data_IF_092794261990
#
_entry.id   IF_092794261990
#
_cell.length_a   1.000
_cell.length_b   1.000
_cell.length_c   1.000
_cell.angle_alpha   90.00
_cell.angle_beta   90.00
_cell.angle_gamma   90.00
#
_symmetry.space_group_name_H-M   'P 1'
#
loop_
_entity.id
_entity.type
_entity.pdbx_description
1 polymer ?
#
# COMPACT_ATOMS: atom_id res chain seq x y z
N UNK A 1 -35.42 55.74 -37.59
CA UNK A 1 -34.71 54.60 -38.05
C UNK A 1 -33.29 54.40 -37.82
N UNK A 2 -32.57 55.65 -38.03
CA UNK A 2 -31.21 55.54 -37.69
C UNK A 2 -30.77 55.20 -36.40
N UNK A 3 -31.54 56.00 -35.57
CA UNK A 3 -31.33 55.09 -33.94
C UNK A 3 -31.43 54.26 -33.18
N UNK A 4 -32.79 53.39 -33.78
CA UNK A 4 -32.74 52.10 -33.75
C UNK A 4 -32.03 51.28 -34.42
N UNK A 5 -31.19 51.19 -35.60
CA UNK A 5 -30.36 50.70 -36.37
C UNK A 5 -29.17 50.57 -35.67
N UNK A 6 -28.63 51.54 -34.96
CA UNK A 6 -27.64 51.97 -34.38
C UNK A 6 -27.62 50.77 -32.62
N UNK A 7 -28.58 51.20 -32.36
CA UNK A 7 -29.13 50.32 -30.99
C UNK A 7 -28.67 48.43 -31.10
N UNK A 8 -29.38 48.37 -32.24
CA UNK A 8 -29.38 46.99 -32.88
C UNK A 8 -27.94 45.87 -33.08
N UNK A 9 -27.64 47.43 -33.50
CA UNK A 9 -25.77 46.82 -33.91
C UNK A 9 -25.21 46.89 -32.94
N UNK A 10 -24.96 47.60 -31.99
CA UNK A 10 -24.33 47.54 -30.62
C UNK A 10 -24.61 46.21 -29.86
N UNK A 11 -26.12 45.90 -29.79
CA UNK A 11 -26.85 44.60 -29.14
C UNK A 11 -26.26 43.08 -29.41
N UNK A 12 -26.20 43.27 -30.90
CA UNK A 12 -25.82 42.12 -31.42
C UNK A 12 -24.23 42.15 -31.50
N UNK A 13 -23.46 43.08 -31.63
CA UNK A 13 -21.80 43.48 -31.11
C UNK A 13 -21.44 42.65 -29.58
N UNK A 14 -22.21 43.54 -28.84
CA UNK A 14 -22.59 42.87 -27.40
C UNK A 14 -22.26 41.31 -26.79
N UNK A 15 -23.60 41.19 -28.05
CA UNK A 15 -23.50 39.42 -27.54
C UNK A 15 -22.29 38.23 -28.29
N UNK A 16 -21.58 39.26 -29.24
CA UNK A 16 -21.27 38.68 -29.93
C UNK A 16 -19.72 38.75 -29.31
N UNK A 17 -19.52 39.55 -28.74
CA UNK A 17 -18.36 39.84 -27.31
C UNK A 17 -18.45 38.92 -26.72
N UNK A 18 -19.55 38.50 -25.77
CA UNK A 18 -20.40 38.01 -24.59
C UNK A 18 -19.73 36.31 -24.87
N UNK A 19 -20.09 36.11 -26.29
CA UNK A 19 -20.14 34.59 -26.79
C UNK A 19 -18.37 34.39 -26.48
N UNK A 20 -17.59 35.39 -27.58
CA UNK A 20 -16.37 34.97 -27.88
C UNK A 20 -15.48 34.69 -26.45
N UNK A 21 -15.91 35.92 -25.39
CA UNK A 21 -15.33 35.78 -23.86
C UNK A 21 -15.97 34.66 -23.21
N UNK A 22 -16.85 34.01 -23.49
CA UNK A 22 -17.28 32.59 -23.04
C UNK A 22 -16.66 30.99 -23.54
N UNK A 23 -16.70 31.31 -25.39
CA UNK A 23 -15.99 30.70 -25.64
C UNK A 23 -14.26 30.25 -25.25
N UNK A 24 -13.48 31.71 -24.45
CA UNK A 24 -12.14 31.43 -24.28
C UNK A 24 -12.24 30.76 -22.78
N UNK A 25 -13.01 31.38 -21.64
CA UNK A 25 -13.53 30.56 -21.01
C UNK A 25 -13.68 29.95 -21.08
N UNK A 26 -14.26 28.80 -21.66
CA UNK A 26 -15.09 27.08 -21.37
C UNK A 26 -13.39 26.28 -21.91
N UNK A 27 -12.71 27.32 -23.20
CA UNK A 27 -11.61 27.03 -23.76
C UNK A 27 -10.45 26.40 -22.37
N UNK A 28 -9.98 27.70 -21.95
CA UNK A 28 -9.83 27.45 -20.08
C UNK A 28 -9.40 26.54 -19.37
N UNK A 29 -10.93 26.79 -19.20
CA UNK A 29 -11.75 25.58 -18.07
C UNK A 29 -11.44 24.37 -18.64
N UNK A 30 -11.47 24.06 -19.76
CA UNK A 30 -11.14 22.36 -20.53
C UNK A 30 -9.78 22.24 -20.30
N UNK A 31 -8.80 23.24 -20.49
CA UNK A 31 -7.90 23.15 -20.73
C UNK A 31 -6.62 22.43 -19.00
N UNK A 32 -7.76 23.44 -18.00
CA UNK A 32 -7.75 23.81 -16.56
C UNK A 32 -8.11 22.16 -15.91
N UNK A 33 -8.89 21.34 -17.02
CA UNK A 33 -9.67 20.39 -16.40
C UNK A 33 -8.60 19.19 -16.77
N UNK A 34 -8.17 19.07 -18.02
CA UNK A 34 -7.34 18.75 -19.18
C UNK A 34 -5.91 18.65 -17.67
N UNK A 35 -5.86 19.22 -16.93
CA UNK A 35 -4.30 19.71 -16.03
C UNK A 35 -4.53 18.31 -14.69
N UNK A 36 -5.63 17.89 -14.59
CA UNK A 36 -5.77 17.11 -13.21
C UNK A 36 -5.43 15.59 -13.55
N UNK A 37 -3.79 15.21 -12.68
CA UNK A 37 -3.51 14.07 -13.00
C UNK A 37 -4.16 12.50 -12.86
N UNK A 38 -3.70 11.99 -13.95
CA UNK A 38 -4.80 10.41 -13.55
C UNK A 38 -4.91 9.61 -12.02
N UNK A 39 -3.54 9.74 -11.81
CA UNK A 39 -3.41 9.19 -10.47
C UNK A 39 -2.69 10.17 -9.42
N UNK A 40 -2.69 9.37 -8.38
CA UNK A 40 -1.89 10.38 -7.19
C UNK A 40 -1.10 9.48 -6.68
N UNK A 41 0.23 10.77 -6.17
CA UNK A 41 1.28 9.97 -5.66
C UNK A 41 1.20 8.77 -4.94
N UNK A 42 -0.02 8.60 -3.95
CA UNK A 42 -0.17 7.50 -3.13
C UNK A 42 -0.49 6.31 -4.11
N UNK A 43 -0.97 6.44 -4.98
CA UNK A 43 -1.86 5.32 -5.70
C UNK A 43 -0.41 4.63 -6.79
N UNK A 44 0.64 5.79 -7.12
CA UNK A 44 2.01 5.47 -7.73
C UNK A 44 2.86 4.22 -6.43
N UNK A 45 3.14 5.09 -5.69
CA UNK A 45 3.46 4.28 -4.30
C UNK A 45 2.92 3.22 -3.80
N UNK A 46 2.28 2.69 -3.84
CA UNK A 46 0.81 1.59 -3.82
C UNK A 46 0.59 0.56 -5.15
N UNK A 47 1.29 1.04 -5.91
CA UNK A 47 1.38 0.56 -7.47
C UNK A 47 2.20 -1.48 -6.97
N UNK A 48 1.27 -2.61 -7.30
CA UNK A 48 1.51 -3.40 -6.81
C UNK A 48 3.37 -4.00 -7.15
N UNK A 49 3.70 -3.81 -8.27
CA UNK A 49 4.75 -4.01 -8.79
C UNK A 49 5.77 -3.12 -8.18
N UNK A 50 5.80 -1.50 -8.06
CA UNK A 50 6.44 -0.73 -7.09
C UNK A 50 6.58 -1.69 -5.81
N UNK A 51 5.54 -2.05 -5.18
CA UNK A 51 5.61 -2.48 -3.80
C UNK A 51 6.62 -3.85 -3.76
N UNK A 52 6.22 -5.04 -4.92
CA UNK A 52 6.50 -6.27 -4.88
C UNK A 52 8.04 -6.15 -4.70
N UNK A 53 8.41 -4.94 -5.97
CA UNK A 53 9.87 -4.80 -6.67
C UNK A 53 10.97 -4.51 -4.70
N UNK A 54 10.44 -3.34 -4.46
CA UNK A 54 10.67 -2.85 -3.59
C UNK A 54 10.80 -4.06 -2.43
N UNK A 55 10.11 -4.78 -2.22
CA UNK A 55 10.01 -5.67 -1.25
C UNK A 55 11.13 -6.58 -1.18
N UNK A 56 11.14 -7.12 -2.24
CA UNK A 56 12.12 -7.95 -3.18
C UNK A 56 13.83 -7.08 -2.92
N UNK A 57 13.82 -6.05 -2.84
CA UNK A 57 15.07 -5.28 -2.63
C UNK A 57 15.64 -5.14 -1.19
N UNK A 58 14.47 -5.10 -0.97
CA UNK A 58 14.19 -5.04 0.91
C UNK A 58 14.77 -6.08 1.84
N UNK A 59 14.09 -7.27 0.79
CA UNK A 59 14.40 -8.24 1.64
C UNK A 59 16.09 -9.01 0.81
N UNK A 60 16.93 -8.36 0.16
CA UNK A 60 17.99 -8.94 0.11
C UNK A 60 19.04 -7.90 0.19
N UNK A 61 18.59 -6.76 0.96
CA UNK A 61 19.57 -5.98 1.59
C UNK A 61 20.23 -4.74 0.22
N UNK A 62 19.64 -5.08 -0.88
CA UNK A 62 20.07 -3.84 -2.16
C UNK A 62 19.42 -2.73 -2.56
N UNK A 63 19.61 -1.66 -1.50
CA UNK A 63 19.33 -0.32 -1.59
C UNK A 63 19.67 0.08 -3.42
N UNK A 64 20.42 -0.22 -3.68
CA UNK A 64 20.46 0.04 -5.35
C UNK A 64 19.23 0.00 -5.72
N UNK A 65 19.05 -1.18 -5.78
CA UNK A 65 17.56 -1.63 -6.54
C UNK A 65 16.09 -1.28 -5.92
N UNK A 66 16.39 -0.31 -4.91
CA UNK A 66 14.99 0.60 -4.07
C UNK A 66 15.19 1.95 -4.64
N UNK A 67 16.41 2.30 -5.00
CA UNK A 67 16.64 3.71 -6.07
C UNK A 67 15.95 3.64 -7.27
N UNK A 68 16.26 1.96 -7.49
CA UNK A 68 15.56 1.88 -9.64
C UNK A 68 14.23 2.06 -9.13
N UNK A 69 13.63 1.50 -8.36
CA UNK A 69 12.08 1.01 -8.07
C UNK A 69 11.45 2.92 -8.08
N UNK A 70 12.22 3.43 -6.99
CA UNK A 70 11.93 4.98 -6.85
C UNK A 70 12.04 5.78 -8.22
N UNK A 71 12.98 5.36 -8.80
CA UNK A 71 13.59 5.89 -10.57
C UNK A 71 12.20 5.56 -11.39
N UNK A 72 11.70 4.67 -11.72
CA UNK A 72 10.33 4.13 -12.14
C UNK A 72 9.32 4.47 -11.62
N UNK A 73 9.04 5.00 -10.50
CA UNK A 73 8.14 5.46 -9.77
C UNK A 73 8.04 7.08 -10.39
N UNK A 74 9.11 7.75 -10.01
CA UNK A 74 9.22 9.24 -10.50
C UNK A 74 8.88 9.30 -12.02
N UNK A 75 9.52 8.34 -12.94
CA UNK A 75 9.01 8.67 -14.40
C UNK A 75 7.37 8.20 -14.95
N UNK A 76 6.74 7.31 -13.79
CA UNK A 76 5.17 7.17 -14.21
C UNK A 76 5.15 8.61 -13.35
N UNK A 77 5.48 9.17 -12.24
CA UNK A 77 4.88 10.42 -11.70
C UNK A 77 4.63 11.54 -12.58
N UNK A 78 6.18 11.71 -13.79
CA UNK A 78 6.24 12.73 -13.97
C UNK A 78 5.19 12.34 -15.83
N UNK A 79 5.17 11.12 -16.17
CA UNK A 79 4.10 10.82 -16.96
C UNK A 79 2.64 11.12 -17.03
N UNK A 80 2.27 10.87 -15.68
CA UNK A 80 0.76 11.65 -15.44
C UNK A 80 0.94 12.71 -14.72
N UNK A 81 1.64 13.91 -14.99
CA UNK A 81 1.52 14.88 -14.73
C UNK A 81 0.94 15.61 -13.96
N UNK A 82 1.64 14.78 -12.31
CA UNK A 82 1.64 14.97 -10.96
C UNK A 82 1.97 16.45 -10.39
N UNK A 83 1.79 17.35 -10.18
CA UNK A 83 1.87 18.55 -9.89
C UNK A 83 3.25 18.67 -8.91
N UNK A 84 3.84 19.94 -8.88
CA UNK A 84 4.90 19.75 -8.53
C UNK A 84 5.35 19.40 -7.01
N UNK A 85 4.00 19.78 -6.15
CA UNK A 85 4.54 19.16 -4.93
C UNK A 85 4.53 17.47 -4.68
N UNK A 86 3.38 17.25 -5.62
CA UNK A 86 3.21 15.81 -5.21
C UNK A 86 4.84 15.23 -6.00
N UNK A 87 5.67 15.96 -7.24
CA UNK A 87 6.63 15.48 -7.98
C UNK A 87 8.12 15.46 -6.23
N UNK A 88 7.58 16.64 -5.62
CA UNK A 88 8.84 16.73 -4.78
C UNK A 88 8.76 16.11 -3.48
N UNK A 89 7.76 15.38 -3.24
CA UNK A 89 7.32 13.82 -2.38
C UNK A 89 8.15 13.01 -2.35
N UNK A 90 7.32 12.98 -3.91
CA UNK A 90 8.15 11.53 -4.79
C UNK A 90 9.40 11.79 -4.96
N UNK A 91 10.37 12.89 -5.23
CA UNK A 91 11.35 12.62 -5.05
C UNK A 91 12.24 12.82 -4.13
N UNK A 92 11.80 12.93 -2.98
CA UNK A 92 12.21 12.68 -1.37
C UNK A 92 12.59 11.18 -0.60
N UNK A 93 13.53 11.92 0.07
CA UNK A 93 13.80 10.40 1.28
C UNK A 93 12.64 9.70 1.70
N UNK A 94 11.50 10.97 2.36
CA UNK A 94 10.38 10.04 2.96
C UNK A 94 9.57 9.47 2.24
N UNK A 95 9.43 9.47 0.76
CA UNK A 95 9.16 8.73 -0.01
C UNK A 95 9.99 7.32 -0.37
N UNK A 96 10.61 7.13 -0.52
CA UNK A 96 11.71 6.17 -0.36
C UNK A 96 11.65 5.38 1.00
N UNK A 97 11.65 5.83 2.13
CA UNK A 97 11.29 5.69 3.40
C UNK A 97 10.48 4.84 3.60
N UNK A 98 8.99 5.57 2.95
CA UNK A 98 7.84 5.10 3.10
C UNK A 98 7.30 3.81 2.41
N UNK A 99 7.59 3.56 1.22
CA UNK A 99 8.20 2.21 0.34
C UNK A 99 8.60 1.43 1.62
N UNK A 100 9.68 1.69 2.03
CA UNK A 100 10.72 0.61 2.34
C UNK A 100 9.76 0.03 3.86
N UNK A 101 9.22 0.98 4.37
CA UNK A 101 8.32 0.68 5.46
C UNK A 101 7.74 -0.13 5.75
N UNK A 102 6.96 -0.13 4.75
CA UNK A 102 5.82 -1.01 4.00
C UNK A 102 6.10 -1.96 3.23
N UNK A 103 7.31 -2.33 2.88
CA UNK A 103 8.02 -3.60 2.11
C UNK A 103 8.71 -4.53 3.53
N UNK A 104 8.57 -3.72 4.47
CA UNK A 104 9.55 -4.32 5.63
C UNK A 104 8.46 -5.25 6.82
N UNK A 105 7.29 -3.91 7.03
CA UNK A 105 6.01 -4.75 7.77
C UNK A 105 5.19 -6.26 6.79
N UNK A 106 5.52 -6.15 5.53
CA UNK A 106 4.94 -7.22 4.73
C UNK A 106 5.67 -8.28 4.65
N UNK A 107 6.96 -8.34 4.95
CA UNK A 107 8.02 -9.03 5.26
C UNK A 107 7.98 -9.92 6.71
N UNK A 108 7.46 -8.88 7.49
CA UNK A 108 6.84 -9.48 8.54
C UNK A 108 6.24 -9.98 8.99
N UNK A 109 4.61 -10.02 7.93
CA UNK A 109 3.77 -11.41 8.24
C UNK A 109 4.01 -12.14 7.40
N UNK A 110 4.79 -12.12 6.21
CA UNK A 110 5.02 -13.66 5.59
C UNK A 110 5.86 -14.33 6.43
N UNK A 111 7.19 -13.42 7.26
CA UNK A 111 8.05 -14.23 8.13
C UNK A 111 6.83 -14.94 9.09
N UNK A 112 6.21 -14.22 9.72
CA UNK A 112 5.48 -14.38 10.65
C UNK A 112 4.67 -15.51 10.70
N UNK A 113 3.73 -15.69 9.48
CA UNK A 113 2.90 -16.76 8.65
C UNK A 113 3.88 -18.27 8.45
N UNK A 114 4.84 -17.78 7.77
CA UNK A 114 6.23 -18.68 7.87
C UNK A 114 6.10 -19.56 9.03
N UNK A 115 6.87 -18.89 9.99
CA UNK A 115 6.84 -19.14 11.66
C UNK A 115 5.56 -19.59 12.32
N UNK A 116 4.34 -19.09 12.14
CA UNK A 116 3.13 -19.88 13.11
C UNK A 116 3.12 -20.92 12.42
N UNK A 117 2.89 -21.67 10.71
CA UNK A 117 2.61 -22.76 10.62
C UNK A 117 4.18 -23.56 10.65
N UNK A 118 5.23 -23.03 10.86
CA UNK A 118 6.40 -24.23 11.35
C UNK A 118 6.74 -24.29 12.91
N UNK A 119 5.45 -23.66 13.84
CA UNK A 119 5.05 -24.11 14.80
C UNK A 119 6.32 -23.38 16.03
N UNK A 120 6.92 -22.41 15.31
CA UNK A 120 8.43 -21.78 15.73
C UNK A 120 8.29 -20.80 16.45
N UNK A 121 8.72 -20.35 17.24
CA UNK A 121 9.08 -18.91 18.04
C UNK A 121 9.13 -17.76 17.53
N UNK A 122 8.86 -16.53 17.64
CA UNK A 122 8.51 -15.04 16.26
C UNK A 122 9.23 -14.01 16.93
N UNK A 123 9.75 -14.20 18.22
CA UNK A 123 10.36 -12.97 18.71
C UNK A 123 11.49 -12.58 18.64
N UNK A 124 12.68 -13.57 17.79
CA UNK A 124 13.38 -12.84 16.52
C UNK A 124 13.16 -12.02 15.72
N UNK A 125 11.73 -11.78 14.91
CA UNK A 125 10.84 -11.10 13.78
C UNK A 125 10.71 -10.18 13.89
N UNK A 126 10.69 -9.65 15.94
CA UNK A 126 10.33 -8.21 16.59
C UNK A 126 11.69 -7.56 16.68
N UNK A 127 12.90 -8.02 16.12
CA UNK A 127 13.77 -7.55 16.19
C UNK A 127 14.56 -6.98 14.55
N UNK A 128 14.37 -8.05 13.87
CA UNK A 128 14.60 -8.32 12.07
C UNK A 128 13.15 -6.53 11.80
N UNK A 129 12.41 -6.62 12.50
CA UNK A 129 10.87 -5.89 11.80
C UNK A 129 10.58 -4.81 12.74
N UNK A 130 11.10 -3.92 13.00
CA UNK A 130 10.89 -2.90 14.47
C UNK A 130 9.78 -1.99 13.90
N UNK A 131 9.56 -2.16 12.09
CA UNK A 131 8.27 -1.23 11.82
C UNK A 131 6.91 -1.68 11.70
N UNK A 132 7.05 -3.72 12.37
CA UNK A 132 5.72 -3.93 12.29
C UNK A 132 5.34 -3.51 14.05
N UNK A 133 5.95 -2.89 14.87
CA UNK A 133 5.65 -3.19 16.37
C UNK A 133 4.40 -2.88 16.54
N UNK A 134 3.48 -2.47 16.17
CA UNK A 134 2.30 -2.56 16.16
C UNK A 134 1.40 -3.49 16.42
N UNK A 135 1.80 -4.75 15.50
CA UNK A 135 1.22 -6.28 15.38
C UNK A 135 1.98 -6.72 16.31
N UNK A 136 2.75 -6.57 16.65
CA UNK A 136 3.55 -7.61 18.10
C UNK A 136 2.55 -7.71 18.88
N UNK A 137 2.00 -7.39 19.72
CA UNK A 137 1.19 -7.83 20.23
C UNK A 137 -0.27 -8.52 19.94
N UNK A 138 -0.66 -8.80 18.90
CA UNK A 138 -1.39 -9.58 18.16
C UNK A 138 -0.97 -10.67 17.68
N UNK A 139 0.29 -10.56 17.32
CA UNK A 139 0.91 -11.73 16.72
C UNK A 139 0.90 -12.70 17.54
N UNK A 140 1.71 -12.19 18.90
CA UNK A 140 1.91 -12.94 20.06
C UNK A 140 0.51 -13.55 20.58
N UNK A 141 -0.59 -13.53 20.60
CA UNK A 141 -1.63 -13.31 21.24
C UNK A 141 -2.38 -14.78 20.05
N UNK A 142 -1.95 -14.42 19.01
CA UNK A 142 -2.04 -15.79 17.81
C UNK A 142 -1.37 -17.10 18.34
N UNK A 143 -0.05 -16.46 18.53
CA UNK A 143 0.84 -18.06 19.11
C UNK A 143 0.45 -18.23 20.51
N UNK A 144 -0.02 -17.90 21.17
CA UNK A 144 -0.61 -18.04 23.25
C UNK A 144 -1.85 -19.13 22.25
N UNK A 145 -2.94 -18.59 21.08
CA UNK A 145 -3.81 -19.40 20.88
C UNK A 145 -3.79 -20.75 20.39
N UNK A 146 -2.95 -20.63 19.96
CA UNK A 146 -2.30 -21.76 18.59
C UNK A 146 -1.80 -23.05 19.69
N UNK A 147 -0.73 -22.62 20.87
CA UNK A 147 -0.06 -23.29 21.09
C UNK A 147 -1.36 -23.71 22.42
N UNK A 148 -2.27 -22.73 23.17
CA UNK A 148 -3.31 -23.61 23.69
C UNK A 148 -4.30 -24.94 22.86
N UNK A 149 -4.86 -24.19 21.56
CA UNK A 149 -5.43 -25.23 21.07
C UNK A 149 -4.61 -27.19 20.33
N UNK A 150 -3.23 -27.00 20.68
CA UNK A 150 -2.28 -27.86 20.37
C UNK A 150 -2.14 -28.51 21.74
N UNK A 151 -2.58 -27.99 22.94
CA UNK A 151 -2.45 -28.50 24.66
C UNK A 151 -3.79 -28.87 24.33
N UNK A 152 -5.32 -28.25 24.52
CA UNK A 152 -6.11 -28.65 24.17
C UNK A 152 -6.13 -30.32 23.06
N UNK A 153 -5.55 -30.42 21.74
CA UNK A 153 -6.16 -31.51 21.67
C UNK A 153 -4.92 -32.74 21.76
N UNK A 154 -4.12 -32.06 22.56
CA UNK A 154 -3.03 -33.46 23.20
C UNK A 154 -4.13 -34.15 24.65
N UNK A 155 -4.69 -33.12 25.20
CA UNK A 155 -5.05 -33.67 26.25
C UNK A 155 -6.36 -34.51 25.90
N UNK A 156 -7.37 -33.81 25.01
CA UNK A 156 -8.03 -35.15 23.95
C UNK A 156 -7.71 -36.45 23.20
N UNK A 157 -6.13 -36.52 23.42
CA UNK A 157 -5.71 -37.81 22.64
C UNK A 157 -5.08 -38.59 23.57
N UNK A 158 -4.46 -37.68 24.69
CA UNK A 158 -4.11 -38.61 26.14
C UNK A 158 -5.12 -39.32 26.71
N UNK A 159 -6.36 -38.45 27.21
CA UNK A 159 -6.86 -38.71 28.23
C UNK A 159 -6.84 -37.73 29.68
N UNK A 160 -5.28 -37.38 29.53
CA UNK A 160 -4.62 -36.79 30.67
C UNK A 160 -4.68 -35.21 30.29
N UNK A 161 -4.68 -34.63 31.80
CA UNK A 161 -4.47 -33.05 31.82
C UNK A 161 -2.95 -32.69 31.44
N UNK A 162 -1.99 -33.64 31.93
CA UNK A 162 -0.90 -33.50 31.36
C UNK A 162 -0.38 -34.53 30.39
N UNK A 163 -0.61 -34.21 28.99
CA UNK A 163 -0.07 -35.24 28.13
C UNK A 163 1.17 -35.19 27.75
N UNK A 164 1.54 -36.45 27.62
CA UNK A 164 2.84 -37.06 27.10
C UNK A 164 3.28 -36.13 25.62
N UNK A 165 4.60 -36.67 25.90
CA UNK A 165 5.45 -35.90 24.31
C UNK A 165 4.74 -36.25 23.35
N UNK A 166 4.62 -37.92 23.00
CA UNK A 166 3.31 -38.20 21.95
C UNK A 166 2.68 -37.90 21.74
N UNK A 167 1.34 -37.47 22.44
CA UNK A 167 0.28 -36.65 22.45
C UNK A 167 0.23 -35.38 22.11
N UNK A 168 1.57 -34.98 22.19
CA UNK A 168 1.82 -33.44 21.94
C UNK A 168 2.33 -33.44 20.38
N UNK A 169 3.20 -34.27 19.91
CA UNK A 169 3.89 -34.52 18.71
C UNK A 169 2.53 -34.78 17.76
N UNK A 170 1.57 -35.44 18.49
CA UNK A 170 0.57 -36.23 17.44
C UNK A 170 -0.95 -34.93 17.30
N UNK A 171 -0.95 -34.07 18.26
CA UNK A 171 -1.66 -32.31 18.08
C UNK A 171 -0.83 -31.59 17.16
N UNK A 172 0.28 -31.54 17.47
CA UNK A 172 1.28 -30.69 16.66
C UNK A 172 0.69 -31.21 15.14
N UNK A 173 0.48 -32.56 14.60
CA UNK A 173 0.03 -33.14 13.66
C UNK A 173 -1.21 -32.28 13.00
N UNK A 174 -2.02 -33.16 13.78
CA UNK A 174 -3.23 -32.69 13.50
C UNK A 174 -3.72 -31.46 13.48
N UNK A 175 -3.02 -30.35 14.50
CA UNK A 175 -3.76 -28.76 13.76
C UNK A 175 -2.75 -28.62 12.95
N UNK A 176 -1.79 -28.84 12.46
CA UNK A 176 -1.22 -28.63 10.77
C UNK A 176 -2.19 -29.09 9.73
N UNK A 177 -2.89 -30.60 9.66
CA UNK A 177 -3.48 -30.77 8.94
C UNK A 177 -4.70 -30.32 8.89
N UNK A 178 -5.49 -28.98 9.79
CA UNK A 178 -6.46 -28.59 9.86
C UNK A 178 -6.16 -27.58 9.71
N UNK A 179 -5.06 -26.89 10.21
CA UNK A 179 -4.64 -25.45 9.85
C UNK A 179 -4.37 -25.18 7.63
N UNK A 180 -4.56 -26.46 7.37
CA UNK A 180 -3.78 -26.13 6.17
C UNK A 180 -5.15 -26.54 4.68
N UNK A 181 -6.34 -26.51 5.62
CA UNK A 181 -7.13 -27.46 4.02
C UNK A 181 -8.19 -25.62 4.75
#
# INVERSE_FOLDING_TARGET
>A
MKKALVVLAIIVFATFAWFAYLSVDADNRDQDAAQVPLITVMEILHASDLQAGVKQAVKNGNEENVDAWMAQAREVGQAANLSPEDMDYLNSETAKDYVIFNAKRQLYNEAFEARYYALEDVDVLKEQYPEAKDLFARTDALIEKRDAIIQQIAVAISGNEQPDEAALEEARKQWLAQASN
#
